data_IF_809874483001
#
_entry.id   IF_809874483001
#
_cell.length_a   1.000
_cell.length_b   1.000
_cell.length_c   1.000
_cell.angle_alpha   90.00
_cell.angle_beta   90.00
_cell.angle_gamma   90.00
#
_symmetry.space_group_name_H-M   'P 1'
#
loop_
_entity.id
_entity.type
_entity.pdbx_description
1 polymer ?
#
# COMPACT_ATOMS: atom_id res chain seq x y z
N UNK A 1 23.95 12.70 -1.07
CA UNK A 1 22.80 13.27 -1.38
C UNK A 1 21.70 13.20 -1.04
N UNK A 2 21.09 13.70 0.18
CA UNK A 2 19.71 13.16 0.84
C UNK A 2 18.75 12.64 0.39
N UNK A 3 18.21 11.80 0.38
CA UNK A 3 16.98 10.91 -0.26
C UNK A 3 16.23 11.91 -0.08
N UNK A 4 14.66 11.93 -1.25
CA UNK A 4 13.65 12.65 -1.57
C UNK A 4 12.61 12.24 0.32
N UNK A 5 13.11 13.35 1.01
CA UNK A 5 11.83 13.33 2.54
C UNK A 5 10.29 12.72 1.90
N UNK A 6 10.30 11.66 2.57
CA UNK A 6 8.60 11.15 2.38
C UNK A 6 8.06 11.86 4.07
N UNK A 7 6.50 12.30 3.29
CA UNK A 7 5.94 13.05 4.31
C UNK A 7 4.58 11.91 4.45
N UNK A 8 3.56 12.26 5.90
CA UNK A 8 2.95 11.87 5.94
C UNK A 8 1.76 12.01 4.93
N UNK A 9 1.03 13.24 4.57
CA UNK A 9 0.72 13.11 2.80
C UNK A 9 0.51 11.77 2.02
N UNK A 10 1.49 11.79 1.99
CA UNK A 10 2.10 10.98 0.81
C UNK A 10 1.72 9.09 0.88
N UNK A 11 1.12 9.10 1.91
CA UNK A 11 0.68 7.96 2.62
C UNK A 11 -0.09 7.81 3.50
N UNK A 12 -1.13 8.59 4.20
CA UNK A 12 -2.53 9.35 4.86
C UNK A 12 -3.23 8.62 4.18
N UNK A 13 -4.28 7.95 4.52
CA UNK A 13 -5.73 7.73 3.72
C UNK A 13 -6.74 9.02 4.25
N UNK A 14 -6.59 9.93 2.84
CA UNK A 14 -7.74 11.36 2.99
C UNK A 14 -8.76 11.38 3.34
N UNK A 15 -9.90 10.26 2.50
CA UNK A 15 -11.16 9.68 2.73
C UNK A 15 -11.40 9.01 4.26
N UNK A 16 -11.14 10.16 5.10
CA UNK A 16 -11.38 9.48 6.38
C UNK A 16 -12.97 9.36 7.09
N UNK A 17 -13.54 8.19 7.51
CA UNK A 17 -14.79 8.39 8.04
C UNK A 17 -14.95 8.78 9.77
N UNK A 18 -15.19 10.18 9.58
CA UNK A 18 -15.36 10.31 10.81
C UNK A 18 -16.98 10.76 11.60
N UNK A 19 -16.86 10.37 13.05
CA UNK A 19 -18.39 11.03 13.71
C UNK A 19 -18.12 12.29 14.59
N UNK A 20 -19.71 12.33 14.88
CA UNK A 20 -19.89 13.39 15.89
C UNK A 20 -19.77 12.85 17.05
N UNK A 21 -18.82 13.97 18.44
CA UNK A 21 -19.54 13.85 19.34
C UNK A 21 -20.69 13.39 20.18
N UNK A 22 -22.16 14.06 19.08
CA UNK A 22 -23.51 13.69 19.39
C UNK A 22 -23.74 11.94 18.51
N UNK A 23 -22.58 11.49 18.02
CA UNK A 23 -23.47 10.15 17.13
C UNK A 23 -23.80 8.78 19.04
N UNK A 24 -24.91 8.12 18.71
CA UNK A 24 -24.99 7.32 19.64
C UNK A 24 -23.99 6.11 19.79
N UNK A 25 -24.15 5.75 20.80
CA UNK A 25 -23.03 4.44 21.18
C UNK A 25 -23.15 3.21 20.27
N UNK A 26 -24.61 2.78 20.22
CA UNK A 26 -25.22 1.80 19.62
C UNK A 26 -24.40 2.28 17.65
N UNK A 27 -25.13 3.94 17.60
CA UNK A 27 -24.91 4.16 15.87
C UNK A 27 -23.06 3.53 15.71
N UNK A 28 -22.23 3.59 16.31
CA UNK A 28 -21.00 3.68 16.61
C UNK A 28 -20.72 1.83 16.08
N UNK A 29 -21.01 1.57 17.14
CA UNK A 29 -21.02 0.15 17.25
C UNK A 29 -21.71 -0.69 15.82
N UNK A 30 -22.39 -0.41 15.24
CA UNK A 30 -23.22 -0.84 13.77
C UNK A 30 -22.27 -0.14 12.91
N UNK A 31 -21.65 0.94 12.91
CA UNK A 31 -20.84 1.06 12.26
C UNK A 31 -19.32 0.57 11.58
N UNK A 32 -18.82 0.15 13.12
CA UNK A 32 -18.05 -0.86 13.06
C UNK A 32 -17.90 -2.24 12.96
N UNK A 33 -19.05 -2.45 12.47
CA UNK A 33 -19.21 -3.94 12.31
C UNK A 33 -19.25 -3.98 11.12
N UNK A 34 -20.22 -3.01 10.45
CA UNK A 34 -20.26 -3.14 8.34
C UNK A 34 -18.57 -2.33 8.00
N UNK A 35 -17.94 -1.71 8.66
CA UNK A 35 -16.98 -1.04 7.77
C UNK A 35 -15.39 -1.94 8.40
N UNK A 36 -15.77 -2.81 9.37
CA UNK A 36 -14.79 -3.60 9.76
C UNK A 36 -13.08 -2.69 10.20
N UNK A 37 -13.90 -1.33 10.70
CA UNK A 37 -13.11 -0.40 11.47
C UNK A 37 -12.85 -0.40 13.21
N UNK A 38 -12.66 -0.32 13.79
CA UNK A 38 -12.30 -0.49 15.26
C UNK A 38 -11.72 0.67 16.08
N UNK A 39 -11.96 2.13 15.31
CA UNK A 39 -11.47 3.19 15.76
C UNK A 39 -11.89 4.42 14.78
N UNK A 40 -12.42 5.34 15.21
CA UNK A 40 -13.07 6.94 14.58
C UNK A 40 -12.43 8.22 15.01
N UNK A 41 -12.19 8.83 14.08
CA UNK A 41 -11.90 10.35 14.40
C UNK A 41 -13.21 11.03 14.68
N UNK A 42 -13.32 12.15 15.96
CA UNK A 42 -14.43 12.50 16.15
C UNK A 42 -14.50 14.24 15.64
N UNK A 43 -15.01 14.34 15.01
CA UNK A 43 -15.19 15.80 14.55
C UNK A 43 -16.23 16.88 15.08
N UNK A 44 -16.09 17.78 15.23
CA UNK A 44 -17.14 19.34 15.61
C UNK A 44 -16.98 20.38 14.60
N UNK A 45 -17.88 20.64 13.98
CA UNK A 45 -17.25 22.32 13.50
C UNK A 45 -15.90 21.47 12.43
N UNK A 46 -15.95 20.72 11.91
CA UNK A 46 -14.74 20.47 10.72
C UNK A 46 -13.35 20.67 11.32
N UNK A 47 -13.55 20.60 12.98
CA UNK A 47 -12.00 20.17 13.90
C UNK A 47 -12.17 19.01 14.40
N UNK A 48 -10.76 17.80 14.47
CA UNK A 48 -10.77 17.27 15.03
C UNK A 48 -10.74 17.27 16.86
N UNK A 49 -11.90 16.71 17.67
CA UNK A 49 -12.22 17.17 18.67
C UNK A 49 -12.21 15.48 19.72
N UNK A 50 -11.78 14.75 19.45
CA UNK A 50 -11.33 13.09 19.65
C UNK A 50 -11.26 12.26 18.87
N UNK A 51 -11.08 10.92 19.62
CA UNK A 51 -10.82 9.45 19.38
C UNK A 51 -12.22 8.73 19.72
N UNK A 52 -12.64 8.01 19.11
CA UNK A 52 -13.47 7.12 19.76
C UNK A 52 -12.96 5.55 19.13
N UNK A 53 -12.80 4.55 20.11
CA UNK A 53 -12.15 3.34 19.80
C UNK A 53 -13.39 1.71 20.44
N UNK A 54 -13.36 0.91 19.75
CA UNK A 54 -13.70 -0.48 20.09
C UNK A 54 -13.45 -0.52 21.87
N UNK A 55 -12.35 -0.49 22.16
CA UNK A 55 -11.75 -0.51 23.59
C UNK A 55 -12.84 0.23 24.69
N UNK A 56 -12.99 1.60 23.75
CA UNK A 56 -13.51 3.19 24.65
C UNK A 56 -14.61 2.44 24.60
N UNK A 57 -15.75 1.70 24.15
CA UNK A 57 -17.20 1.49 24.33
C UNK A 57 -17.27 0.08 25.13
N UNK A 58 -16.05 -0.41 25.25
CA UNK A 58 -15.99 -1.88 26.08
C UNK A 58 -15.85 -1.26 27.38
N UNK A 59 -15.02 -0.37 27.42
CA UNK A 59 -14.56 0.18 28.85
C UNK A 59 -15.15 1.55 29.69
N UNK A 60 -16.65 1.83 28.42
CA UNK A 60 -16.98 2.85 28.80
C UNK A 60 -19.10 2.50 28.87
N UNK A 61 -18.98 1.21 29.09
CA UNK A 61 -20.47 0.73 28.46
C UNK A 61 -21.65 1.47 28.98
N UNK A 62 -21.56 2.46 29.37
CA UNK A 62 -23.09 3.59 30.23
C UNK A 62 -23.55 4.83 29.47
N UNK A 63 -22.51 5.65 28.64
CA UNK A 63 -22.62 6.32 27.68
C UNK A 63 -23.48 5.85 26.66
N UNK A 64 -24.10 7.25 26.72
CA UNK A 64 -25.17 7.14 25.20
C UNK A 64 -24.51 7.93 24.21
N UNK A 65 -23.53 8.69 24.29
CA UNK A 65 -22.98 9.73 23.06
C UNK A 65 -21.85 9.05 22.81
N UNK A 66 -20.92 9.17 21.42
CA UNK A 66 -19.25 9.35 21.74
C UNK A 66 -18.77 10.44 22.35
N UNK A 67 -19.27 11.54 22.95
CA UNK A 67 -18.94 12.56 23.58
C UNK A 67 -18.54 11.94 24.77
N UNK A 68 -18.88 11.18 25.66
CA UNK A 68 -19.22 10.19 27.21
C UNK A 68 -17.90 9.51 26.72
N UNK A 69 -17.69 8.59 25.81
CA UNK A 69 -16.49 7.41 25.64
C UNK A 69 -15.65 8.01 25.20
N UNK A 70 -15.31 8.68 23.94
CA UNK A 70 -14.29 9.53 23.62
C UNK A 70 -13.22 10.03 24.18
N UNK A 71 -11.72 9.62 23.90
CA UNK A 71 -10.67 9.91 23.96
C UNK A 71 -10.25 11.68 23.43
N UNK A 72 -9.99 12.93 24.22
CA UNK A 72 -10.00 14.20 23.69
C UNK A 72 -8.47 14.51 23.83
N UNK A 73 -7.56 13.85 24.55
CA UNK A 73 -6.07 14.16 24.59
C UNK A 73 -5.40 13.32 23.56
N UNK A 74 -5.16 13.71 22.40
CA UNK A 74 -5.01 13.33 20.96
C UNK A 74 -3.50 13.75 20.67
N UNK A 75 -2.91 12.29 19.98
CA UNK A 75 -1.49 12.54 19.63
C UNK A 75 -1.86 13.21 17.86
N UNK A 76 -1.67 14.00 17.06
CA UNK A 76 -1.82 14.61 15.66
C UNK A 76 -0.49 14.43 14.97
N UNK A 77 -0.99 14.16 14.14
CA UNK A 77 0.28 14.39 12.99
C UNK A 77 -0.02 15.99 12.11
N UNK A 78 1.07 16.60 11.26
CA UNK A 78 0.82 17.42 10.48
C UNK A 78 1.10 16.88 9.16
N UNK A 79 0.04 17.09 8.15
CA UNK A 79 0.66 16.09 6.91
C UNK A 79 2.08 16.25 6.41
N UNK A 80 2.87 17.47 6.37
CA UNK A 80 4.70 17.63 5.94
C UNK A 80 4.85 17.07 7.35
N UNK A 81 5.10 16.51 8.50
CA UNK A 81 5.42 16.37 9.15
C UNK A 81 6.19 14.55 8.26
N UNK A 82 7.64 14.16 8.28
CA UNK A 82 8.01 13.41 7.67
C UNK A 82 7.77 12.10 8.25
N UNK A 83 7.21 10.92 7.21
CA UNK A 83 7.18 9.50 7.97
C UNK A 83 8.16 9.16 9.20
N UNK A 84 9.12 8.97 8.74
CA UNK A 84 10.25 8.63 9.68
C UNK A 84 9.94 9.03 11.42
N UNK A 85 9.93 10.98 11.29
CA UNK A 85 9.31 10.75 13.00
C UNK A 85 7.79 10.99 13.50
N UNK A 86 6.99 10.65 12.38
CA UNK A 86 5.25 9.75 12.44
C UNK A 86 5.80 8.58 13.15
N UNK A 87 6.47 7.87 12.68
CA UNK A 87 6.62 6.30 12.93
C UNK A 87 7.25 6.28 14.17
N UNK A 88 8.60 7.37 15.04
CA UNK A 88 9.25 6.92 15.97
C UNK A 88 7.96 7.77 16.66
N UNK A 89 7.09 8.76 16.62
CA UNK A 89 5.70 8.94 17.76
C UNK A 89 5.11 7.80 17.87
N UNK A 90 4.94 7.12 16.58
CA UNK A 90 3.43 6.07 17.02
C UNK A 90 4.29 5.25 18.00
N UNK A 91 5.59 5.08 17.46
CA UNK A 91 5.91 3.18 18.39
C UNK A 91 6.32 3.90 20.10
N UNK A 92 6.87 5.00 20.15
CA UNK A 92 7.05 5.60 21.10
C UNK A 92 5.65 6.04 22.19
N UNK A 93 5.09 6.18 21.70
CA UNK A 93 3.10 6.57 22.52
C UNK A 93 2.55 5.22 22.12
N UNK A 94 3.27 4.07 21.67
CA UNK A 94 2.21 2.76 21.33
C UNK A 94 0.80 2.89 20.88
N UNK A 95 0.80 3.83 19.85
CA UNK A 95 -0.74 3.96 19.36
C UNK A 95 -0.48 3.63 17.94
N UNK A 96 -1.41 2.49 17.45
CA UNK A 96 -1.36 2.37 16.08
C UNK A 96 -2.19 3.29 14.83
N UNK A 97 -3.06 4.14 15.01
CA UNK A 97 -3.19 5.28 14.15
C UNK A 97 -3.26 6.39 14.59
N UNK A 98 -2.77 7.42 14.05
CA UNK A 98 -2.46 8.89 14.45
C UNK A 98 -3.77 9.89 13.37
N UNK A 99 -4.45 10.48 13.59
CA UNK A 99 -5.10 11.92 12.82
C UNK A 99 -4.66 12.44 12.31
N UNK A 100 -4.44 12.93 10.62
CA UNK A 100 -3.67 14.62 10.64
C UNK A 100 -4.51 15.62 10.45
N UNK A 101 -3.88 16.44 10.79
CA UNK A 101 -4.81 17.89 10.62
C UNK A 101 -3.68 18.70 9.89
N UNK A 102 -4.63 19.48 9.27
CA UNK A 102 -3.94 20.54 9.41
C UNK A 102 -3.79 22.40 10.19
N UNK A 103 -3.29 23.20 9.75
CA UNK A 103 -3.08 24.64 10.38
C UNK A 103 -4.04 24.96 11.27
N UNK A 104 -5.83 24.33 10.47
CA UNK A 104 -6.87 25.70 11.36
C UNK A 104 -7.57 24.09 12.59
N UNK A 105 -6.57 23.29 12.42
CA UNK A 105 -7.21 21.85 13.46
C UNK A 105 -7.90 21.20 12.73
N UNK A 106 -8.11 21.41 11.24
CA UNK A 106 -8.84 20.56 10.42
C UNK A 106 -8.61 18.69 10.31
N UNK A 107 -9.74 17.62 10.17
CA UNK A 107 -8.86 16.82 10.24
C UNK A 107 -8.92 16.20 8.73
N UNK A 108 -7.63 16.05 8.26
CA UNK A 108 -7.43 16.01 6.63
C UNK A 108 -7.27 14.23 6.33
N UNK A 109 -6.50 13.93 7.03
CA UNK A 109 -6.35 12.29 7.14
C UNK A 109 -6.25 11.59 8.15
N UNK A 110 -5.84 9.65 8.11
CA UNK A 110 -5.02 9.13 9.20
C UNK A 110 -3.54 8.42 8.93
N UNK A 111 -2.74 8.38 9.66
CA UNK A 111 -2.00 7.27 9.45
C UNK A 111 -1.56 6.54 10.32
N UNK A 112 -1.95 4.89 9.78
CA UNK A 112 -1.93 3.86 10.25
C UNK A 112 -0.39 3.22 10.56
N UNK A 113 0.27 2.23 11.10
CA UNK A 113 1.41 1.41 10.81
C UNK A 113 1.78 0.52 10.09
N UNK A 114 -0.07 0.32 9.40
CA UNK A 114 -0.03 -0.15 7.85
C UNK A 114 0.77 0.80 6.82
N UNK A 115 0.47 2.17 6.79
CA UNK A 115 1.50 2.76 6.19
C UNK A 115 2.60 3.16 6.08
N UNK A 116 2.99 3.30 7.43
CA UNK A 116 4.45 3.13 7.90
C UNK A 116 4.97 1.96 6.85
N UNK A 117 4.25 0.52 7.71
CA UNK A 117 5.26 -0.25 7.21
C UNK A 117 5.33 -0.24 5.32
N UNK A 118 4.08 -0.09 4.85
CA UNK A 118 4.19 0.36 3.53
C UNK A 118 5.25 1.30 2.75
N UNK A 119 5.62 2.54 3.47
CA UNK A 119 6.40 3.33 3.40
C UNK A 119 8.05 3.14 3.06
N UNK A 120 8.29 1.88 3.99
CA UNK A 120 9.37 1.10 4.23
C UNK A 120 9.16 -0.09 3.21
N UNK A 121 8.63 -0.63 2.86
CA UNK A 121 8.69 -1.48 1.59
C UNK A 121 8.26 -1.11 0.32
N UNK A 122 7.52 -0.19 0.11
CA UNK A 122 7.42 -0.12 -1.28
C UNK A 122 8.28 1.53 -1.83
N UNK A 123 9.07 1.45 -1.22
CA UNK A 123 10.03 2.14 -1.93
C UNK A 123 10.91 1.85 -3.08
N UNK A 124 10.32 1.81 -4.30
CA UNK A 124 11.27 2.13 -5.81
C UNK A 124 11.60 3.31 -5.59
N UNK A 125 12.47 3.74 -4.84
CA UNK A 125 12.67 5.01 -4.21
C UNK A 125 13.79 5.20 -6.03
N UNK A 126 13.63 6.74 -5.84
CA UNK A 126 14.58 6.83 -7.20
C UNK A 126 15.99 6.87 -7.24
N UNK A 127 16.77 6.51 -5.95
CA UNK A 127 17.74 5.59 -5.43
C UNK A 127 18.24 4.46 -5.74
N UNK A 128 16.53 3.69 -6.30
CA UNK A 128 16.94 2.16 -6.30
C UNK A 128 16.92 2.16 -7.43
N UNK A 129 16.49 2.87 -8.29
CA UNK A 129 16.25 3.11 -10.18
C UNK A 129 17.72 3.45 -10.59
N UNK A 130 18.23 4.56 -9.88
CA UNK A 130 19.30 5.46 -10.48
C UNK A 130 20.12 4.12 -10.10
N UNK A 131 20.66 3.44 -9.67
CA UNK A 131 21.59 1.99 -8.87
C UNK A 131 21.40 1.11 -9.87
N UNK A 132 20.31 0.93 -10.09
CA UNK A 132 20.16 -0.42 -11.22
C UNK A 132 20.20 0.18 -12.78
N UNK A 133 19.91 1.53 -12.94
CA UNK A 133 20.24 2.30 -14.01
C UNK A 133 22.37 1.99 -14.05
N UNK A 134 22.82 2.92 -12.93
CA UNK A 134 24.53 2.80 -12.84
C UNK A 134 24.73 0.96 -13.39
N UNK A 135 24.39 0.39 -12.58
CA UNK A 135 24.39 -1.18 -12.90
C UNK A 135 24.57 -2.02 -14.18
N UNK A 136 22.89 -1.32 -14.79
CA UNK A 136 23.41 -1.70 -16.44
C UNK A 136 24.29 -0.96 -17.26
N UNK A 137 24.65 0.35 -17.19
CA UNK A 137 25.88 1.12 -17.54
C UNK A 137 27.07 0.38 -17.54
N UNK A 138 27.42 0.17 -16.23
CA UNK A 138 28.43 -1.00 -15.77
C UNK A 138 28.20 -2.48 -16.35
N UNK A 139 27.54 -2.73 -16.65
CA UNK A 139 27.45 -4.24 -16.95
C UNK A 139 27.32 -4.33 -18.66
N UNK A 140 27.16 -3.50 -19.43
CA UNK A 140 26.98 -3.30 -20.55
C UNK A 140 27.70 -2.60 -21.55
N UNK A 141 28.68 -1.35 -20.65
CA UNK A 141 29.84 -0.65 -20.58
C UNK A 141 29.10 0.24 -21.90
N UNK A 142 27.49 1.22 -21.84
CA UNK A 142 26.65 1.93 -22.47
C UNK A 142 26.31 2.93 -21.34
N UNK A 143 25.63 3.89 -22.32
CA UNK A 143 25.19 5.42 -21.11
C UNK A 143 23.45 4.92 -21.90
N UNK A 144 22.90 5.29 -20.29
CA UNK A 144 21.44 5.07 -20.73
C UNK A 144 20.82 6.35 -20.34
N UNK A 145 19.36 6.55 -20.81
CA UNK A 145 18.51 7.57 -20.20
C UNK A 145 17.70 7.11 -19.21
N UNK A 146 17.13 7.56 -18.13
CA UNK A 146 15.57 7.36 -17.54
C UNK A 146 14.84 8.54 -17.57
N UNK A 147 13.43 8.41 -17.74
CA UNK A 147 12.61 8.56 -18.11
C UNK A 147 11.22 8.49 -17.19
N UNK A 148 10.66 9.09 -16.33
CA UNK A 148 9.02 8.71 -15.90
C UNK A 148 8.17 9.07 -16.81
N UNK A 149 7.28 8.07 -16.75
CA UNK A 149 6.31 8.12 -18.51
C UNK A 149 4.99 6.82 -17.92
N UNK A 150 3.93 7.09 -18.40
CA UNK A 150 3.07 6.43 -18.67
C UNK A 150 3.33 5.27 -20.02
N UNK A 151 3.40 3.75 -19.78
CA UNK A 151 3.80 2.74 -20.32
C UNK A 151 2.72 2.12 -20.84
N UNK A 152 2.06 2.15 -22.57
CA UNK A 152 1.47 0.51 -22.74
C UNK A 152 1.19 -0.04 -21.81
N UNK A 153 0.43 -0.91 -21.55
CA UNK A 153 0.84 -2.45 -20.63
C UNK A 153 0.61 -3.22 -21.86
N UNK A 154 0.17 -3.44 -22.66
CA UNK A 154 0.26 -4.36 -23.55
C UNK A 154 1.64 -4.19 -24.87
N UNK A 155 2.66 -3.19 -24.40
CA UNK A 155 3.87 -3.33 -24.68
C UNK A 155 5.17 -3.83 -23.58
N UNK A 156 4.63 -3.92 -22.19
CA UNK A 156 5.31 -4.60 -21.38
C UNK A 156 5.53 -6.01 -21.73
N UNK A 157 6.83 -6.55 -21.65
CA UNK A 157 7.11 -7.88 -21.67
C UNK A 157 7.74 -8.35 -20.08
N UNK A 158 6.68 -9.22 -19.18
CA UNK A 158 7.56 -9.71 -18.21
C UNK A 158 8.27 -10.36 -17.81
N UNK A 159 9.18 -10.04 -16.41
CA UNK A 159 10.56 -11.14 -16.31
C UNK A 159 10.40 -12.13 -15.61
N UNK A 160 8.65 -12.44 -15.04
CA UNK A 160 8.45 -13.17 -13.52
C UNK A 160 7.07 -13.64 -14.24
N UNK A 161 7.60 -15.20 -13.51
CA UNK A 161 6.52 -16.05 -14.13
C UNK A 161 5.33 -16.42 -13.09
N UNK A 162 5.25 -16.02 -12.51
CA UNK A 162 4.49 -16.12 -11.30
C UNK A 162 4.17 -14.72 -9.96
N UNK A 163 2.57 -14.51 -9.86
CA UNK A 163 2.54 -13.42 -9.00
C UNK A 163 1.18 -14.01 -7.98
N UNK A 164 1.45 -13.14 -6.90
CA UNK A 164 0.31 -13.86 -5.36
C UNK A 164 -0.58 -12.59 -5.47
N UNK A 165 -1.99 -13.76 -5.64
CA UNK A 165 -3.16 -13.34 -5.41
C UNK A 165 -4.33 -12.34 -4.34
N UNK A 166 -3.42 -12.71 -3.47
CA UNK A 166 -3.50 -11.60 -1.83
C UNK A 166 -2.75 -9.93 -2.45
N UNK A 167 -1.65 -10.29 -3.12
CA UNK A 167 -0.46 -8.94 -3.59
C UNK A 167 -1.63 -8.49 -4.34
N UNK A 168 -2.09 -8.78 -5.47
CA UNK A 168 -2.66 -8.39 -6.69
C UNK A 168 -4.32 -7.51 -6.28
N UNK A 169 -4.91 -7.87 -4.75
CA UNK A 169 -5.90 -7.31 -4.46
C UNK A 169 -5.73 -5.92 -3.80
N UNK A 170 -3.97 -6.24 -3.29
CA UNK A 170 -3.38 -4.70 -2.84
C UNK A 170 -3.05 -3.82 -3.95
N UNK A 171 -2.53 -4.28 -5.09
CA UNK A 171 -2.13 -3.26 -6.14
C UNK A 171 -3.14 -2.55 -6.55
N UNK A 172 -3.94 -3.70 -6.56
CA UNK A 172 -5.22 -3.05 -7.58
C UNK A 172 -6.12 -2.16 -6.72
N UNK A 173 -6.22 -1.92 -5.86
CA UNK A 173 -7.01 -0.39 -4.15
C UNK A 173 -5.80 0.71 -5.12
N UNK A 174 -4.78 0.24 -4.71
CA UNK A 174 -3.33 1.34 -4.79
C UNK A 174 -3.56 2.13 -5.98
N UNK A 175 -4.19 1.06 -7.00
CA UNK A 175 -4.25 1.85 -8.56
C UNK A 175 -5.07 2.68 -8.32
N UNK A 176 -6.52 2.21 -7.80
CA UNK A 176 -8.03 2.57 -7.96
C UNK A 176 -7.72 4.06 -7.11
N UNK A 177 -6.82 4.20 -5.87
CA UNK A 177 -6.52 5.10 -4.88
C UNK A 177 -5.45 6.38 -5.43
N UNK A 178 -5.20 5.53 -6.46
CA UNK A 178 -3.61 6.70 -7.24
C UNK A 178 -2.71 6.67 -6.46
N UNK A 179 -2.18 5.75 -5.73
CA UNK A 179 -1.22 5.30 -4.92
C UNK A 179 -0.18 4.47 -5.32
N UNK A 180 -0.55 4.03 -6.73
CA UNK A 180 0.77 3.13 -7.02
C UNK A 180 1.80 3.63 -7.62
N UNK A 181 3.15 3.05 -6.88
CA UNK A 181 4.07 3.50 -7.54
C UNK A 181 4.68 2.98 -8.71
N UNK A 182 5.34 3.95 -9.54
CA UNK A 182 5.79 3.66 -10.84
C UNK A 182 6.74 2.12 -10.99
N UNK A 183 5.98 1.69 -12.31
CA UNK A 183 6.51 -0.21 -12.21
C UNK A 183 8.73 0.26 -12.94
N UNK A 184 9.62 -0.48 -12.91
CA UNK A 184 10.28 -0.09 -13.70
C UNK A 184 10.73 -1.19 -14.58
N UNK A 185 11.04 -0.45 -16.16
CA UNK A 185 10.72 -0.90 -17.24
C UNK A 185 12.03 -0.65 -17.44
N UNK A 186 13.11 -1.39 -18.68
CA UNK A 186 14.09 -1.54 -19.27
C UNK A 186 13.55 -0.88 -21.49
N UNK A 187 13.92 -0.05 -21.49
CA UNK A 187 13.66 0.18 -22.94
C UNK A 187 15.04 -0.38 -23.66
N UNK A 188 15.11 -1.59 -24.54
CA UNK A 188 16.02 -1.91 -25.39
C UNK A 188 15.92 -1.76 -26.56
N UNK A 189 16.09 -1.29 -27.54
CA UNK A 189 15.75 -1.42 -29.22
C UNK A 189 13.84 -1.27 -28.79
N UNK A 190 13.25 -2.05 -29.75
CA UNK A 190 11.87 -2.16 -29.33
C UNK A 190 10.96 -2.93 -28.31
N UNK A 191 11.78 -3.66 -27.49
CA UNK A 191 11.45 -4.52 -26.58
C UNK A 191 11.08 -3.28 -25.19
N UNK A 192 10.13 -3.48 -24.45
CA UNK A 192 9.86 -3.24 -23.40
C UNK A 192 9.96 -4.01 -22.57
N UNK A 193 10.93 -4.59 -21.52
CA UNK A 193 11.61 -5.43 -20.25
C UNK A 193 10.68 -4.68 -19.06
N UNK A 194 9.39 -5.46 -18.25
CA UNK A 194 9.60 -4.84 -17.12
C UNK A 194 10.22 -6.14 -16.15
N UNK A 195 11.14 -4.72 -15.34
CA UNK A 195 12.07 -5.59 -14.78
C UNK A 195 11.37 -5.49 -12.84
N UNK A 196 10.25 -4.01 -12.87
CA UNK A 196 9.63 -4.62 -11.20
C UNK A 196 8.34 -3.79 -11.38
N UNK A 197 7.54 -3.92 -10.41
CA UNK A 197 5.76 -4.28 -10.95
C UNK A 197 5.53 -5.20 -11.43
N UNK A 198 5.68 -6.26 -11.34
CA UNK A 198 5.13 -7.09 -11.67
C UNK A 198 3.34 -7.25 -11.97
N UNK A 199 2.94 -7.22 -10.02
CA UNK A 199 2.08 -7.42 -9.68
C UNK A 199 1.21 -5.97 -10.05
N UNK A 200 1.39 -5.09 -10.18
CA UNK A 200 1.07 -3.77 -10.69
C UNK A 200 0.56 -3.94 -11.78
N UNK A 201 1.58 -4.20 -12.67
CA UNK A 201 1.16 -4.20 -14.20
C UNK A 201 0.15 -5.38 -14.59
N UNK A 202 0.28 -6.79 -13.77
CA UNK A 202 -1.19 -7.60 -13.86
C UNK A 202 -2.45 -7.50 -13.68
N UNK A 203 -2.12 -6.38 -12.40
CA UNK A 203 -3.43 -6.28 -11.49
C UNK A 203 -4.29 -4.37 -12.60
N UNK A 204 -2.85 -3.57 -13.51
CA UNK A 204 -3.43 -2.95 -14.60
C UNK A 204 -4.20 -3.27 -15.30
N UNK A 205 -3.95 -4.51 -16.20
CA UNK A 205 -4.45 -5.24 -16.66
C UNK A 205 -5.61 -5.48 -16.69
N UNK A 206 -5.82 -6.63 -15.51
CA UNK A 206 -7.23 -6.82 -15.15
C UNK A 206 -8.27 -6.01 -14.94
N UNK A 207 -7.86 -4.43 -14.18
CA UNK A 207 -8.68 -3.53 -14.09
C UNK A 207 -9.42 -2.87 -15.45
N UNK A 208 -8.41 -3.02 -16.88
CA UNK A 208 -8.79 -2.63 -17.97
C UNK A 208 -7.61 -1.45 -17.96
N UNK A 209 -6.93 -0.64 -17.24
CA UNK A 209 -6.41 0.50 -17.55
C UNK A 209 -4.97 -0.34 -19.15
N UNK A 210 -5.52 0.87 -19.97
CA UNK A 210 -4.06 0.83 -20.62
C UNK A 210 -2.55 1.31 -20.55
N UNK A 211 -2.29 2.20 -19.72
CA UNK A 211 -1.03 2.46 -19.07
C UNK A 211 -0.74 2.00 -17.83
N UNK A 212 0.59 2.12 -17.37
CA UNK A 212 1.17 1.42 -16.37
C UNK A 212 2.29 2.84 -15.90
N UNK A 213 2.31 3.46 -14.97
CA UNK A 213 3.18 4.53 -14.33
C UNK A 213 4.28 3.86 -14.05
N UNK A 214 5.77 4.75 -15.08
CA UNK A 214 6.67 3.78 -15.08
C UNK A 214 7.92 4.68 -15.23
N UNK A 215 8.98 4.13 -14.55
CA UNK A 215 10.46 4.84 -14.44
C UNK A 215 10.90 3.65 -15.29
N UNK A 216 11.34 4.26 -17.44
CA UNK A 216 11.70 3.85 -18.06
C UNK A 216 13.28 4.40 -18.12
N UNK A 217 14.17 3.38 -18.19
CA UNK A 217 15.57 3.21 -18.33
C UNK A 217 15.47 3.17 -20.07
N UNK A 218 15.78 3.94 -20.71
CA UNK A 218 16.02 3.40 -22.29
C UNK A 218 17.85 2.98 -22.35
N UNK A 219 18.15 1.79 -23.05
CA UNK A 219 19.58 1.17 -23.08
C UNK A 219 20.03 2.16 -24.66
N UNK A 220 19.16 2.80 -25.79
CA UNK A 220 19.93 3.45 -26.76
C UNK A 220 20.47 2.02 -27.70
N UNK A 221 20.14 1.13 -27.48
CA UNK A 221 21.05 -0.06 -28.17
C UNK A 221 20.00 -1.09 -27.96
N UNK A 222 19.97 -1.94 -29.04
CA UNK A 222 19.23 -3.11 -28.62
C UNK A 222 20.24 -4.60 -28.28
N UNK A 223 19.65 -4.57 -26.43
CA UNK A 223 21.13 -5.76 -25.97
C UNK A 223 19.62 -6.55 -25.27
N UNK A 224 19.69 -7.90 -25.29
CA UNK A 224 19.27 -8.58 -25.33
C UNK A 224 19.48 -8.60 -23.25
N UNK A 225 19.14 -8.47 -22.51
CA UNK A 225 18.79 -8.66 -21.01
C UNK A 225 18.97 -10.16 -20.78
N UNK A 226 19.85 -10.58 -19.37
CA UNK A 226 19.59 -11.95 -18.67
C UNK A 226 18.17 -12.05 -18.77
N UNK A 227 17.66 -11.12 -17.60
CA UNK A 227 16.30 -11.42 -16.98
C UNK A 227 15.36 -11.91 -18.80
N UNK A 228 15.16 -11.37 -19.44
CA UNK A 228 14.60 -11.41 -20.73
C UNK A 228 15.09 -13.13 -21.58
N UNK A 229 16.39 -13.52 -21.29
CA UNK A 229 16.71 -14.79 -21.89
C UNK A 229 16.23 -16.33 -20.50
N UNK A 230 16.02 -15.43 -19.22
CA UNK A 230 15.37 -16.27 -17.99
C UNK A 230 13.75 -16.45 -18.37
N UNK A 231 13.28 -15.27 -18.63
CA UNK A 231 11.84 -15.56 -19.29
C UNK A 231 11.09 -16.41 -20.30
N UNK A 232 12.48 -16.20 -21.62
CA UNK A 232 12.04 -16.89 -22.36
C UNK A 232 12.24 -18.23 -22.47
N UNK A 233 13.14 -18.87 -21.74
CA UNK A 233 13.45 -20.49 -20.90
C UNK A 233 12.46 -20.64 -20.56
N UNK A 234 11.51 -19.91 -19.73
CA UNK A 234 10.15 -19.88 -18.80
C UNK A 234 8.73 -20.07 -19.67
N UNK A 235 9.36 -19.47 -21.20
CA UNK A 235 7.89 -19.58 -21.85
C UNK A 235 7.17 -18.07 -21.75
N UNK A 236 7.62 -17.16 -20.62
CA UNK A 236 7.18 -15.71 -20.58
C UNK A 236 7.41 -14.84 -21.56
N UNK A 237 6.06 -14.52 -22.09
CA UNK A 237 6.06 -13.61 -23.33
C UNK A 237 5.24 -11.93 -22.69
N UNK A 238 3.76 -12.59 -22.11
CA UNK A 238 2.88 -11.42 -22.05
C UNK A 238 2.47 -11.76 -20.78
N UNK A 239 1.94 -10.64 -19.99
CA UNK A 239 0.93 -11.28 -18.79
C UNK A 239 -0.22 -12.29 -18.32
N UNK A 240 -0.42 -12.66 -19.87
CA UNK A 240 -0.91 -14.19 -19.95
C UNK A 240 -0.65 -15.49 -19.26
N UNK A 241 1.03 -15.32 -19.31
CA UNK A 241 1.50 -16.62 -19.13
C UNK A 241 1.91 -16.25 -17.75
N UNK A 242 1.54 -15.60 -17.03
CA UNK A 242 2.36 -15.34 -15.76
C UNK A 242 1.16 -16.15 -14.51
N UNK A 243 1.41 -16.86 -14.05
CA UNK A 243 0.62 -17.78 -13.17
C UNK A 243 0.48 -16.88 -12.12
N UNK A 244 -0.87 -16.91 -11.59
CA UNK A 244 -1.29 -16.22 -10.39
C UNK A 244 -1.49 -17.63 -9.45
N UNK A 245 -1.15 -17.20 -8.50
CA UNK A 245 -0.34 -18.52 -7.16
C UNK A 245 -1.68 -17.55 -6.29
N UNK A 246 -2.81 -18.69 -5.81
CA UNK A 246 -3.96 -18.41 -4.71
C UNK A 246 -3.23 -19.38 -3.64
N UNK A 247 -2.77 -18.28 -2.83
CA UNK A 247 -1.80 -18.75 -1.52
C UNK A 247 -3.04 -19.66 -0.28
N UNK A 248 -4.30 -19.43 -0.31
CA UNK A 248 -4.94 -20.42 0.62
C UNK A 248 -5.11 -20.98 1.47
N UNK A 249 -3.69 -21.47 0.90
CA UNK A 249 -3.36 -22.73 1.72
C UNK A 249 -1.69 -23.11 1.94
N UNK A 250 -1.64 -21.49 3.08
CA UNK A 250 -0.80 -21.71 3.72
C UNK A 250 -0.62 -22.74 4.39
N UNK A 251 0.53 -23.77 4.81
CA UNK A 251 0.62 -24.71 5.71
C UNK A 251 -0.13 -23.96 7.09
N UNK A 252 0.20 -23.13 7.89
CA UNK A 252 0.12 -22.81 9.21
C UNK A 252 -2.05 -22.49 8.81
N UNK A 253 -2.48 -22.57 7.76
CA UNK A 253 -4.07 -21.92 8.08
C UNK A 253 -4.62 -23.44 7.88
N UNK A 254 -3.69 -24.30 7.13
CA UNK A 254 -4.57 -25.44 7.03
C UNK A 254 -4.50 -26.21 8.35
N UNK A 255 -3.24 -26.01 9.04
CA UNK A 255 -3.02 -26.29 10.73
C UNK A 255 -4.10 -26.02 11.65
N UNK A 256 -4.63 -24.48 11.57
CA UNK A 256 -5.60 -24.09 12.57
C UNK A 256 -6.68 -23.99 12.07
N UNK A 257 -7.30 -24.54 11.09
CA UNK A 257 -8.84 -24.73 10.49
C UNK A 257 -8.77 -26.26 10.89
N UNK A 258 -7.54 -27.34 10.59
CA UNK A 258 -7.94 -28.76 10.86
C UNK A 258 -7.86 -29.00 12.62
N UNK A 259 -7.62 -27.96 13.47
CA UNK A 259 -7.32 -28.08 15.02
C UNK A 259 -9.01 -27.77 15.22
N UNK A 260 -9.75 -26.50 14.55
CA UNK A 260 -11.00 -26.06 14.71
C UNK A 260 -11.72 -27.33 14.29
N UNK A 261 -11.65 -28.00 13.57
CA UNK A 261 -12.36 -29.12 13.30
C UNK A 261 -12.56 -30.44 14.20
N UNK A 262 -11.01 -30.63 15.01
CA UNK A 262 -10.96 -31.33 15.87
C UNK A 262 -11.39 -31.28 16.90
N UNK A 263 -11.58 -30.00 17.71
CA UNK A 263 -12.07 -29.22 18.63
C UNK A 263 -13.84 -29.54 18.31
N UNK A 264 -14.15 -29.11 17.66
CA UNK A 264 -15.69 -29.40 17.36
C UNK A 264 -16.18 -30.74 17.07
N UNK A 265 -15.74 -31.92 16.83
CA UNK A 265 -16.00 -33.23 17.17
C UNK A 265 -15.54 -34.41 17.84
N UNK A 266 -15.07 -33.62 19.10
CA UNK A 266 -14.79 -33.95 20.59
C UNK A 266 -15.15 -33.30 21.39
N UNK A 267 -16.38 -32.83 21.24
CA UNK A 267 -18.19 -32.63 22.25
C UNK A 267 -19.03 -33.31 21.68
N UNK A 268 -19.55 -34.25 21.39
CA UNK A 268 -20.23 -35.08 20.92
C UNK A 268 -20.10 -36.24 21.81
#
# INVERSE_FOLDING_TARGET
MAGKKSFVKDYMTKNVISVSPNTKTDEIIDLMKKSHHNSYPVVKNNKLVGMVTAFDIVAKKKAETVEGIMTTKLVVADQNLSINDASRVMFRRGISRMPVVDETGALVGIITNTDMVRSHIERSTPNKVEYFKKTLEQLYGIHTTLKHMEVETKKLRPTQDRVYADELEGRAYELEMGLAEPAIVVKTGDRWILVDGHHRAVASTQKGYETVDSYVIDLGQDIKLGMEKTADKAGIKTFADIEIIDDDKHPLIALTESMQEQESKGDD
#
